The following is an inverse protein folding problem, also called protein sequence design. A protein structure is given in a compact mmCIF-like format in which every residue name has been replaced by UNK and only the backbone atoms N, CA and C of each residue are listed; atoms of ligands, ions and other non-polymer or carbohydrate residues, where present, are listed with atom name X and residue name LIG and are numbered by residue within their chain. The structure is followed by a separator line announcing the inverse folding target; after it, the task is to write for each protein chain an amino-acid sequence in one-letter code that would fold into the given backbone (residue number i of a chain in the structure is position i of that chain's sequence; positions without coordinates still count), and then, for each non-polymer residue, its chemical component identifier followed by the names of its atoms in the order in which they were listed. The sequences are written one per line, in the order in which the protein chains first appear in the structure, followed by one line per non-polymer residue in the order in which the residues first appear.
data_IF_427512966613
#
_entry.id   IF_427512966613
#
_cell.length_a   1.000
_cell.length_b   1.000
_cell.length_c   1.000
_cell.angle_alpha   90.00
_cell.angle_beta   90.00
_cell.angle_gamma   90.00
#
_symmetry.space_group_name_H-M   'P 1'
#
loop_
_entity.id
_entity.type
_entity.pdbx_description
1 polymer ?
#
# COMPACT_ATOMS: atom_id res chain seq x y z
N UNK A 1 -9.53 -14.00 -11.46
CA UNK A 1 -9.09 -14.95 -9.99
C UNK A 1 -10.25 -14.58 -8.53
N UNK A 2 -10.14 -13.81 -8.19
CA UNK A 2 -11.26 -13.69 -6.92
C UNK A 2 -12.39 -14.64 -7.35
N UNK A 3 -13.32 -13.87 -8.29
CA UNK A 3 -14.83 -14.58 -8.74
C UNK A 3 -14.69 -15.76 -8.64
N UNK A 4 -13.94 -16.57 -9.71
CA UNK A 4 -13.13 -18.28 -9.52
C UNK A 4 -13.40 -18.67 -7.68
N UNK A 5 -12.62 -18.63 -7.28
CA UNK A 5 -12.31 -18.67 -5.47
C UNK A 5 -13.64 -18.12 -4.48
N UNK A 6 -14.48 -17.99 -5.63
CA UNK A 6 -16.18 -17.09 -4.67
C UNK A 6 -15.56 -16.31 -3.78
N UNK A 7 -14.95 -15.15 -3.63
CA UNK A 7 -14.17 -14.01 -3.22
C UNK A 7 -14.50 -12.95 -3.68
N UNK A 8 -15.94 -11.93 -2.77
CA UNK A 8 -15.94 -10.67 -3.42
C UNK A 8 -14.55 -9.74 -2.61
N UNK A 9 -13.89 -9.32 -3.96
CA UNK A 9 -12.53 -8.53 -3.05
C UNK A 9 -13.60 -7.13 -3.08
N UNK A 10 -12.79 -6.14 -2.08
CA UNK A 10 -13.21 -4.90 -1.86
C UNK A 10 -11.93 -4.19 -1.96
N UNK A 11 -11.75 -3.38 -2.91
CA UNK A 11 -10.17 -2.19 -2.99
C UNK A 11 -10.60 -1.00 -2.52
N UNK A 12 -9.65 -0.95 -1.80
CA UNK A 12 -8.97 0.10 -1.12
C UNK A 12 -8.08 0.91 -1.29
N UNK A 13 -8.57 2.16 -2.17
CA UNK A 13 -7.56 3.61 -2.29
C UNK A 13 -7.02 4.03 -1.68
N UNK A 14 -5.54 4.75 -1.18
CA UNK A 14 -5.18 5.80 -0.21
C UNK A 14 -6.14 6.55 -0.22
N UNK A 15 -6.76 7.73 0.69
CA UNK A 15 -6.95 9.13 0.25
C UNK A 15 -6.14 10.20 0.31
N UNK A 16 -6.49 11.05 1.08
CA UNK A 16 -5.56 12.24 1.24
C UNK A 16 -4.73 12.17 2.38
N UNK A 17 -3.10 12.06 2.40
CA UNK A 17 -2.37 11.77 3.37
C UNK A 17 -2.53 12.99 4.42
N UNK A 18 -2.20 12.94 5.68
CA UNK A 18 -2.11 13.83 6.72
C UNK A 18 -0.85 14.46 6.88
N UNK A 19 -0.65 15.19 6.40
CA UNK A 19 0.66 16.07 6.73
C UNK A 19 1.50 16.24 5.69
N UNK A 20 2.70 16.73 6.41
CA UNK A 20 3.51 17.48 5.41
C UNK A 20 4.85 16.28 4.55
N UNK A 21 4.09 14.78 4.85
CA UNK A 21 5.25 14.19 4.60
C UNK A 21 5.53 13.90 3.12
N UNK A 22 3.88 14.19 2.45
CA UNK A 22 3.99 13.92 0.81
C UNK A 22 4.64 15.35 0.24
N UNK A 23 4.62 16.45 1.01
CA UNK A 23 5.74 17.61 0.25
C UNK A 23 7.05 17.49 0.44
N UNK A 24 8.27 16.73 1.11
CA UNK A 24 9.11 16.34 1.13
C UNK A 24 9.60 15.48 -0.08
N UNK A 25 8.38 14.03 -0.22
CA UNK A 25 8.50 12.83 -1.10
C UNK A 25 8.32 13.51 -2.65
N UNK A 26 7.13 14.15 -2.98
CA UNK A 26 7.16 15.23 -3.93
C UNK A 26 8.66 15.66 -3.89
N UNK A 27 8.75 16.93 -3.48
CA UNK A 27 9.97 17.55 -3.82
C UNK A 27 11.34 16.90 -4.07
N UNK A 28 11.36 15.24 -3.66
CA UNK A 28 12.84 15.00 -3.87
C UNK A 28 12.24 13.96 -5.53
N UNK A 29 11.28 14.02 -5.64
CA UNK A 29 11.01 13.35 -6.99
C UNK A 29 10.94 14.40 -8.34
N UNK A 30 10.49 15.90 -7.59
CA UNK A 30 10.49 16.67 -8.53
C UNK A 30 11.73 17.23 -8.97
N UNK A 31 12.87 17.32 -7.72
CA UNK A 31 14.44 17.51 -7.70
C UNK A 31 14.80 16.59 -9.12
N UNK A 32 14.55 15.24 -9.08
CA UNK A 32 15.52 14.35 -9.49
C UNK A 32 14.59 14.17 -11.00
N UNK A 33 13.45 15.26 -11.31
CA UNK A 33 12.79 14.96 -12.67
C UNK A 33 13.59 16.50 -13.20
N UNK A 34 14.13 17.27 -12.75
CA UNK A 34 14.77 18.57 -12.61
C UNK A 34 16.18 18.16 -13.50
N UNK A 35 16.71 16.99 -12.76
CA UNK A 35 18.32 16.67 -13.35
C UNK A 35 17.97 15.63 -14.27
N UNK A 36 16.77 14.92 -14.97
CA UNK A 36 16.67 13.61 -15.94
C UNK A 36 16.29 15.01 -17.02
N UNK A 37 15.44 15.95 -17.17
CA UNK A 37 15.26 17.24 -17.81
C UNK A 37 16.72 17.66 -17.89
N UNK A 38 17.72 18.59 -16.95
CA UNK A 38 19.22 19.36 -17.15
C UNK A 38 19.79 18.26 -17.89
N UNK A 39 20.03 16.67 -17.89
CA UNK A 39 21.03 15.91 -18.42
C UNK A 39 20.43 15.93 -20.04
N UNK A 40 18.51 16.17 -20.22
CA UNK A 40 18.62 15.72 -21.32
C UNK A 40 18.51 17.20 -22.22
N UNK A 41 18.75 18.37 -21.79
CA UNK A 41 19.13 19.87 -22.22
C UNK A 41 20.67 19.89 -22.69
N UNK A 42 21.45 18.90 -21.76
CA UNK A 42 22.83 19.23 -22.12
C UNK A 42 23.06 18.10 -23.16
N UNK A 43 22.02 17.11 -23.71
CA UNK A 43 22.14 16.27 -24.65
C UNK A 43 22.83 14.87 -24.51
N UNK A 44 23.32 14.94 -22.77
CA UNK A 44 23.41 13.40 -22.44
C UNK A 44 21.81 12.42 -22.55
N UNK A 45 21.44 11.64 -23.47
CA UNK A 45 20.17 11.11 -23.51
C UNK A 45 20.62 9.97 -22.79
N UNK A 46 21.54 9.31 -22.52
CA UNK A 46 21.30 8.19 -22.05
C UNK A 46 21.35 8.48 -20.30
N UNK A 47 21.81 9.43 -19.66
CA UNK A 47 21.78 9.32 -17.87
C UNK A 47 20.56 9.78 -18.47
N UNK A 48 19.85 11.25 -18.94
CA UNK A 48 18.67 11.54 -19.03
C UNK A 48 17.35 10.06 -18.85
N UNK A 49 17.66 9.19 -19.49
CA UNK A 49 16.42 7.71 -20.20
C UNK A 49 17.10 6.82 -18.98
N UNK A 50 18.41 6.95 -18.46
CA UNK A 50 18.03 6.77 -16.93
C UNK A 50 17.62 6.47 -15.95
N UNK A 51 17.53 8.38 -15.74
CA UNK A 51 16.55 9.04 -14.49
C UNK A 51 15.34 8.65 -14.73
N UNK A 52 14.64 9.01 -15.80
CA UNK A 52 13.27 8.92 -16.18
C UNK A 52 12.81 7.67 -16.28
N UNK A 53 13.58 6.24 -16.67
CA UNK A 53 13.18 5.34 -15.92
C UNK A 53 12.91 4.78 -14.60
N UNK A 54 13.84 5.17 -13.97
CA UNK A 54 13.84 4.96 -11.94
C UNK A 54 12.48 5.90 -12.10
N UNK A 55 12.05 6.73 -12.78
CA UNK A 55 10.50 7.35 -12.69
C UNK A 55 9.30 6.39 -12.93
N UNK A 56 9.95 6.37 -14.28
CA UNK A 56 9.05 5.29 -14.95
C UNK A 56 8.23 3.99 -14.42
N UNK A 57 8.86 3.55 -13.79
CA UNK A 57 8.72 2.23 -12.36
C UNK A 57 7.82 2.79 -11.19
N UNK A 58 7.19 3.87 -11.18
CA UNK A 58 6.67 4.63 -9.93
C UNK A 58 5.41 4.46 -10.27
N UNK A 59 4.34 4.18 -9.43
CA UNK A 59 2.94 3.98 -9.26
C UNK A 59 2.51 5.50 -8.76
N UNK A 60 2.26 5.86 -10.39
CA UNK A 60 2.22 7.62 -10.22
C UNK A 60 0.29 8.07 -9.94
N UNK A 61 0.17 9.25 -9.37
CA UNK A 61 -1.81 9.62 -9.41
C UNK A 61 -2.16 9.09 -10.57
N UNK A 62 -1.94 9.18 -11.82
CA UNK A 62 -2.75 8.66 -13.15
C UNK A 62 -2.72 7.52 -13.66
N UNK A 63 -2.05 6.84 -13.04
CA UNK A 63 -1.95 5.31 -12.70
C UNK A 63 -3.32 4.91 -11.93
N UNK A 64 -3.15 5.33 -10.98
CA UNK A 64 -4.00 5.07 -9.41
C UNK A 64 -5.05 5.47 -10.11
N UNK A 65 -5.41 6.61 -10.78
CA UNK A 65 -6.88 6.52 -11.41
C UNK A 65 -7.16 5.69 -12.40
N UNK A 66 -6.48 5.71 -12.88
CA UNK A 66 -6.82 4.83 -14.19
C UNK A 66 -7.37 3.45 -13.53
N UNK A 67 -6.35 2.82 -12.44
CA UNK A 67 -7.04 1.53 -12.38
C UNK A 67 -8.02 1.65 -11.18
N UNK A 68 -8.54 2.59 -10.71
CA UNK A 68 -9.62 3.13 -9.84
C UNK A 68 -10.69 2.48 -10.81
N UNK A 69 -10.37 3.53 -11.88
CA UNK A 69 -11.60 3.84 -13.03
C UNK A 69 -12.23 2.46 -13.48
N UNK A 70 -11.42 1.79 -14.12
CA UNK A 70 -11.04 0.43 -14.31
C UNK A 70 -11.54 -0.54 -13.60
N UNK A 71 -11.11 -0.97 -12.47
CA UNK A 71 -11.65 -2.01 -11.23
C UNK A 71 -13.47 -1.30 -10.83
N UNK A 72 -13.96 0.06 -11.05
CA UNK A 72 -15.44 0.42 -10.82
C UNK A 72 -16.03 -0.10 -12.64
N UNK A 73 -15.44 -0.04 -13.19
CA UNK A 73 -15.80 -0.36 -14.47
C UNK A 73 -16.53 -2.08 -14.63
N UNK A 74 -15.41 -3.18 -14.12
CA UNK A 74 -15.43 -4.10 -14.21
C UNK A 74 -16.28 -4.85 -13.14
N UNK A 75 -17.02 -3.91 -12.54
CA UNK A 75 -18.03 -4.17 -11.50
C UNK A 75 -17.18 -4.52 -10.75
N UNK A 76 -16.19 -4.36 -9.66
CA UNK A 76 -15.72 -4.49 -8.64
C UNK A 76 -16.17 -3.63 -7.20
N UNK A 77 -16.23 -3.66 -6.28
CA UNK A 77 -16.18 -2.54 -4.95
C UNK A 77 -15.16 -1.98 -4.89
N UNK A 78 -15.18 -0.60 -4.91
CA UNK A 78 -13.71 0.05 -5.36
C UNK A 78 -14.35 1.53 -4.35
N UNK A 79 -13.30 1.48 -3.26
CA UNK A 79 -13.54 2.55 -2.14
C UNK A 79 -12.16 3.29 -2.26
N UNK A 80 -12.05 4.80 -2.40
CA UNK A 80 -11.26 5.59 -1.72
C UNK A 80 -11.09 6.24 -0.20
N UNK A 81 -10.75 5.93 0.89
CA UNK A 81 -10.63 5.78 2.17
C UNK A 81 -10.48 7.51 2.33
N UNK A 82 -10.82 8.53 3.33
CA UNK A 82 -10.76 10.09 3.06
C UNK A 82 -9.57 9.89 3.44
N UNK A 83 -8.86 9.27 4.39
CA UNK A 83 -7.36 9.20 4.64
C UNK A 83 -6.43 8.54 4.70
N UNK A 84 -5.74 7.57 5.20
CA UNK A 84 -4.95 6.50 5.00
C UNK A 84 -6.07 4.91 5.01
N UNK A 85 -5.74 4.55 3.61
CA UNK A 85 -5.77 3.26 3.34
C UNK A 85 -5.92 2.14 4.57
N UNK A 86 -4.97 1.86 5.42
CA UNK A 86 -5.04 1.13 6.51
C UNK A 86 -6.09 1.36 7.73
N UNK A 87 -6.27 2.82 8.16
CA UNK A 87 -7.16 2.57 9.12
C UNK A 87 -8.37 2.45 8.41
N UNK A 88 -8.86 2.30 7.26
CA UNK A 88 -10.03 2.18 6.61
C UNK A 88 -10.18 0.77 6.61
N UNK A 89 -9.29 -0.28 6.75
CA UNK A 89 -9.21 -1.38 6.15
C UNK A 89 -9.55 -1.89 7.35
N UNK A 90 -8.41 -1.29 8.38
CA UNK A 90 -8.79 -2.07 10.29
C UNK A 90 -10.27 -1.69 10.51
N UNK A 91 -10.93 -0.36 10.00
CA UNK A 91 -12.25 -0.37 10.45
C UNK A 91 -13.22 -1.25 10.23
N UNK A 92 -13.07 -1.33 8.75
CA UNK A 92 -13.50 -2.88 8.03
C UNK A 92 -13.44 -4.19 8.68
N UNK A 93 -12.29 -3.99 9.05
CA UNK A 93 -12.20 -5.48 9.91
C UNK A 93 -12.47 -5.58 11.06
N UNK A 94 -12.70 -4.36 11.96
CA UNK A 94 -13.12 -4.23 13.44
C UNK A 94 -14.93 -4.80 13.40
N UNK A 95 -15.15 -3.61 12.04
CA UNK A 95 -16.99 -3.61 12.05
C UNK A 95 -17.53 -5.09 11.27
N UNK A 96 -16.63 -6.10 11.44
CA UNK A 96 -16.89 -7.01 10.96
C UNK A 96 -17.41 -6.79 9.09
N UNK A 97 -17.16 -6.00 8.32
CA UNK A 97 -17.43 -5.43 6.92
C UNK A 97 -16.53 -6.76 6.27
N UNK A 98 -15.31 -6.55 6.33
CA UNK A 98 -14.82 -7.96 5.66
C UNK A 98 -14.54 -8.98 6.37
N UNK A 99 -14.14 -9.60 6.00
CA UNK A 99 -13.36 -11.21 6.63
C UNK A 99 -12.66 -11.37 7.29
N UNK A 100 -11.43 -10.77 5.70
CA UNK A 100 -10.19 -10.74 5.76
C UNK A 100 -9.07 -9.62 5.00
N UNK A 101 -8.22 -8.90 5.56
CA UNK A 101 -7.57 -7.76 4.80
C UNK A 101 -6.22 -8.28 3.61
N UNK A 102 -6.38 -8.44 2.66
CA UNK A 102 -4.88 -8.39 2.23
C UNK A 102 -3.90 -6.86 1.63
N UNK A 103 -2.84 -7.51 1.99
CA UNK A 103 -2.25 -6.14 2.05
C UNK A 103 -0.69 -5.85 2.89
N UNK A 104 0.27 -5.20 3.02
CA UNK A 104 1.61 -5.71 4.02
C UNK A 104 1.27 -5.74 5.01
N UNK A 105 2.16 -6.18 5.64
CA UNK A 105 2.27 -6.62 7.47
C UNK A 105 2.22 -5.64 8.19
N UNK A 106 2.44 -4.73 7.32
CA UNK A 106 2.43 -3.29 8.54
C UNK A 106 1.10 -2.97 8.75
N UNK A 107 -0.36 -3.30 8.30
CA UNK A 107 -1.58 -3.62 8.04
C UNK A 107 -1.81 -3.94 9.99
N UNK A 108 -0.73 -4.80 10.25
CA UNK A 108 -0.99 -4.88 11.69
C UNK A 108 -0.69 -4.03 12.62
N UNK A 109 0.10 -2.74 12.49
CA UNK A 109 0.14 -1.99 13.38
C UNK A 109 -1.66 -1.17 12.98
N UNK A 110 -2.50 -1.25 12.53
CA UNK A 110 -3.48 -0.38 12.30
C UNK A 110 -4.64 -1.38 13.11
N UNK A 111 -4.03 -2.29 13.66
CA UNK A 111 -4.94 -3.22 14.77
C UNK A 111 -6.06 -4.40 13.63
N UNK A 112 -5.28 -4.28 12.36
CA UNK A 112 -5.82 -5.48 11.57
C UNK A 112 -5.74 -7.01 12.36
N UNK A 113 -6.56 -7.66 13.01
CA UNK A 113 -6.20 -8.84 13.41
C UNK A 113 -5.90 -9.79 12.65
N UNK A 114 -5.90 -10.10 11.65
CA UNK A 114 -5.20 -11.04 10.45
C UNK A 114 -5.07 -10.24 9.14
N UNK A 115 -4.08 -10.34 8.51
CA UNK A 115 -3.40 -10.02 7.22
C UNK A 115 -2.81 -11.08 6.35
N UNK A 116 -3.81 -10.84 5.09
CA UNK A 116 -3.05 -11.67 3.95
C UNK A 116 -2.14 -11.20 3.26
N UNK A 117 -0.67 -11.86 3.78
CA UNK A 117 0.57 -11.12 3.03
C UNK A 117 1.02 -11.47 1.63
N UNK A 118 0.25 -12.73 1.09
CA UNK A 118 0.37 -13.76 -0.20
C UNK A 118 -0.92 -14.42 -0.82
N UNK A 119 -0.91 -14.72 -1.99
CA UNK A 119 -2.03 -15.04 -2.56
C UNK A 119 -1.63 -15.70 -3.81
N UNK A 120 -1.69 -17.40 -3.93
CA UNK A 120 -1.22 -18.14 -4.78
C UNK A 120 -3.07 -18.57 -5.55
N UNK A 121 -2.93 -17.87 -6.47
CA UNK A 121 -4.73 -17.90 -7.13
C UNK A 121 -4.73 -19.52 -8.05
N UNK A 122 -3.44 -20.02 -8.57
CA UNK A 122 -3.46 -21.24 -9.17
C UNK A 122 -3.59 -22.07 -8.31
N UNK A 123 -3.04 -22.88 -6.98
CA UNK A 123 -2.53 -23.45 -5.75
C UNK A 123 -3.77 -23.33 -5.19
N UNK A 124 -4.87 -21.90 -4.87
CA UNK A 124 -5.73 -21.93 -4.15
C UNK A 124 -5.01 -21.69 -2.58
N UNK A 125 -3.42 -21.24 -2.39
CA UNK A 125 -3.45 -20.88 -1.16
C UNK A 125 -3.18 -19.85 -1.00
N UNK A 126 -2.95 -19.33 0.40
CA UNK A 126 -2.46 -17.79 0.81
C UNK A 126 -1.78 -18.00 1.99
N UNK A 127 -1.06 -17.26 2.25
CA UNK A 127 0.14 -16.75 3.31
C UNK A 127 -0.92 -15.43 4.03
N UNK A 128 -0.65 -15.79 5.10
CA UNK A 128 -1.27 -14.69 6.08
C UNK A 128 -0.45 -15.24 7.72
N UNK A 129 -0.31 -13.58 8.46
CA UNK A 129 -0.22 -13.50 9.68
C UNK A 129 -0.96 -12.91 10.62
N UNK A 130 -1.19 -13.28 12.00
CA UNK A 130 -2.20 -12.98 12.94
C UNK A 130 -1.58 -12.39 13.98
N UNK A 131 -2.08 -11.21 14.60
CA UNK A 131 -1.53 -10.00 15.49
C UNK A 131 -1.77 -11.40 16.33
N UNK A 132 -2.28 -11.55 17.48
CA UNK A 132 -2.33 -11.98 18.57
C UNK A 132 -1.11 -13.53 18.24
N UNK A 133 -0.96 -14.34 17.66
CA UNK A 133 0.20 -15.24 17.54
C UNK A 133 1.52 -14.59 17.31
N UNK A 134 1.45 -13.19 16.66
CA UNK A 134 3.34 -12.53 16.94
C UNK A 134 3.28 -11.84 17.87
N UNK A 135 1.69 -11.59 19.01
CA UNK A 135 2.30 -10.72 20.41
C UNK A 135 2.14 -12.11 21.45
N UNK A 136 1.74 -13.33 20.67
CA UNK A 136 1.93 -14.33 21.96
C UNK A 136 3.77 -14.94 21.90
N UNK A 137 3.77 -14.82 20.53
CA UNK A 137 5.39 -15.59 20.38
C UNK A 137 6.34 -15.25 20.59
N UNK A 138 6.53 -13.10 20.60
CA UNK A 138 7.09 -12.54 21.23
C UNK A 138 7.27 -12.32 22.72
N UNK A 139 5.70 -12.88 23.19
CA UNK A 139 6.03 -12.25 24.27
C UNK A 139 5.89 -10.71 25.11
N UNK A 140 5.37 -9.79 23.72
CA UNK A 140 4.72 -8.71 24.14
C UNK A 140 3.00 -7.86 23.95
N UNK A 141 3.34 -7.09 24.65
CA UNK A 141 2.00 -6.51 24.81
C UNK A 141 1.62 -5.63 23.02
N UNK A 142 0.43 -4.85 23.32
CA UNK A 142 0.16 -4.84 21.87
C UNK A 142 0.88 -3.22 21.77
N UNK A 143 1.08 -2.61 23.13
CA UNK A 143 2.03 -1.22 22.82
C UNK A 143 3.52 -1.54 22.74
N UNK A 144 4.28 -2.16 23.43
CA UNK A 144 5.03 -2.73 23.22
C UNK A 144 5.69 -3.41 22.04
N UNK A 145 4.61 -3.53 21.51
CA UNK A 145 4.71 -4.38 19.81
C UNK A 145 4.57 -2.98 18.67
N UNK A 146 3.96 -1.87 18.78
CA UNK A 146 4.04 -0.90 18.24
C UNK A 146 4.88 -0.31 18.64
N UNK A 147 5.62 0.32 19.83
CA UNK A 147 6.74 0.96 20.53
C UNK A 147 8.08 0.37 19.84
N UNK A 148 7.92 -1.38 19.64
CA UNK A 148 9.24 -2.16 18.92
C UNK A 148 9.09 -1.72 17.15
N UNK A 149 7.64 -1.47 16.92
CA UNK A 149 8.08 -1.23 15.36
C UNK A 149 8.20 -0.33 15.11
N UNK A 150 7.68 1.33 15.61
CA UNK A 150 8.38 2.43 15.09
C UNK A 150 9.87 2.99 16.13
N UNK A 151 10.19 2.06 16.51
CA UNK A 151 11.87 2.39 17.16
C UNK A 151 12.62 1.03 15.72
N UNK A 152 12.39 0.58 15.42
CA UNK A 152 12.48 -0.62 14.20
C UNK A 152 12.78 0.83 12.63
N UNK A 153 11.70 2.05 12.84
CA UNK A 153 11.37 2.57 11.81
C UNK A 153 10.26 1.91 10.55
N UNK A 154 9.22 2.13 10.46
CA UNK A 154 7.44 1.84 10.29
C UNK A 154 7.75 3.00 9.09
N UNK A 155 7.19 2.52 8.00
CA UNK A 155 6.67 3.57 6.89
C UNK A 155 5.07 3.83 7.72
N UNK A 156 5.18 4.59 8.89
CA UNK A 156 3.56 5.10 8.98
C UNK A 156 3.09 6.44 8.79
#
# INVERSE_FOLDING_TARGET
AFRRCSITPVFVFQGMAPGPHDSMFVSRIDQQMDIAWAHLAEGDKGEAQKCFAMFSSRINSDFVFFIFHHLKHKGCEVLRAPYLAGAQLSHFAANGVVHSVIGPPGLLLYDVPRVIIGVDFEQATFDWVDLQVVLDKWQLSRDQFIDACMLAGTEC
#
